data_IF_615268705393
#
_entry.id   IF_615268705393
#
_cell.length_a   1.000
_cell.length_b   1.000
_cell.length_c   1.000
_cell.angle_alpha   90.00
_cell.angle_beta   90.00
_cell.angle_gamma   90.00
#
_symmetry.space_group_name_H-M   'P 1'
#
loop_
_entity.id
_entity.type
_entity.pdbx_description
1 polymer ?
#
# COMPACT_ATOMS: atom_id res chain seq x y z
N UNK A 1 6.49 3.56 -20.79
CA UNK A 1 4.99 3.49 -19.98
C UNK A 1 4.10 4.39 -20.49
N UNK A 2 2.99 4.07 -20.01
CA UNK A 2 1.67 4.64 -20.72
C UNK A 2 0.84 5.87 -19.54
N UNK A 3 0.57 6.61 -19.26
CA UNK A 3 -0.18 6.92 -18.01
C UNK A 3 -1.64 7.02 -18.75
N UNK A 4 -2.78 6.85 -18.15
CA UNK A 4 -4.16 6.89 -18.03
C UNK A 4 -4.87 6.78 -17.39
N UNK A 5 -6.14 7.92 -17.91
CA UNK A 5 -7.16 7.52 -16.72
C UNK A 5 -8.12 6.49 -16.72
N UNK A 6 -8.52 5.55 -16.04
CA UNK A 6 -9.19 4.49 -15.88
C UNK A 6 -10.48 5.04 -15.07
N UNK A 7 -11.71 5.22 -15.97
CA UNK A 7 -13.43 5.42 -15.40
C UNK A 7 -13.64 3.69 -14.57
N UNK A 8 -13.58 4.27 -13.41
CA UNK A 8 -14.57 3.10 -12.43
C UNK A 8 -15.41 3.53 -11.63
N UNK A 9 -15.89 3.06 -10.61
CA UNK A 9 -17.39 3.18 -10.01
C UNK A 9 -17.03 4.49 -9.21
N UNK A 10 -15.54 4.54 -8.48
CA UNK A 10 -15.21 5.39 -7.55
C UNK A 10 -14.47 6.57 -8.08
N UNK A 11 -14.80 6.70 -9.22
CA UNK A 11 -14.41 8.00 -10.49
C UNK A 11 -13.53 7.33 -11.32
N UNK A 12 -12.92 8.82 -11.81
CA UNK A 12 -11.58 8.41 -12.66
C UNK A 12 -9.85 8.60 -12.21
N UNK A 13 -9.69 7.36 -12.16
CA UNK A 13 -8.40 7.35 -11.73
C UNK A 13 -7.20 7.50 -12.29
N UNK A 14 -5.87 7.77 -12.06
CA UNK A 14 -5.15 7.69 -12.85
C UNK A 14 -3.84 6.48 -12.54
N UNK A 15 -3.76 5.96 -13.94
CA UNK A 15 -2.76 4.74 -13.86
C UNK A 15 -1.29 4.87 -14.34
N UNK A 16 -0.52 4.41 -14.09
CA UNK A 16 0.57 4.28 -15.04
C UNK A 16 0.40 3.24 -15.50
N UNK A 17 1.16 2.28 -16.48
CA UNK A 17 1.74 0.94 -16.83
C UNK A 17 2.86 0.64 -17.61
N UNK A 18 3.76 0.00 -17.32
CA UNK A 18 4.90 0.03 -17.70
C UNK A 18 5.18 -0.71 -19.05
N UNK A 19 3.70 -1.62 -18.77
CA UNK A 19 3.62 -2.66 -20.29
C UNK A 19 4.33 -4.02 -20.08
N UNK A 20 4.83 -4.77 -21.24
CA UNK A 20 5.41 -5.76 -21.40
C UNK A 20 4.48 -7.39 -21.01
N UNK A 21 5.31 -8.48 -21.01
CA UNK A 21 4.67 -9.64 -20.99
C UNK A 21 5.29 -10.31 -19.22
N UNK A 22 6.01 -9.60 -18.47
CA UNK A 22 5.96 -10.08 -17.19
C UNK A 22 5.08 -9.95 -16.05
N UNK A 23 5.10 -10.94 -15.21
CA UNK A 23 3.89 -10.89 -14.29
C UNK A 23 3.68 -9.51 -13.75
N UNK A 24 2.66 -9.32 -14.01
CA UNK A 24 1.69 -7.96 -13.59
C UNK A 24 1.93 -7.89 -11.80
N UNK A 25 2.37 -6.77 -11.67
CA UNK A 25 2.90 -5.88 -10.42
C UNK A 25 2.03 -5.14 -9.80
N UNK A 26 1.05 -5.32 -9.22
CA UNK A 26 -0.09 -3.83 -8.91
C UNK A 26 0.81 -2.92 -7.59
N UNK A 27 0.97 -1.39 -7.61
CA UNK A 27 1.53 -0.87 -6.29
C UNK A 27 0.78 -0.01 -6.10
N UNK A 28 0.43 -0.16 -4.98
CA UNK A 28 -0.65 0.66 -4.11
C UNK A 28 -0.17 1.35 -3.26
N UNK A 29 -0.25 3.25 -3.15
CA UNK A 29 0.45 4.14 -2.23
C UNK A 29 -0.19 3.99 -0.83
N UNK A 30 0.86 4.55 -0.43
CA UNK A 30 -0.33 5.28 1.30
C UNK A 30 -1.09 6.21 2.05
N UNK A 31 -1.43 6.18 3.06
CA UNK A 31 -2.52 7.34 2.91
C UNK A 31 -1.31 8.65 2.58
N UNK A 32 -2.52 9.71 1.75
CA UNK A 32 -1.83 10.99 1.92
C UNK A 32 -0.43 11.21 0.82
N UNK A 33 -0.33 10.01 -0.33
CA UNK A 33 0.41 10.26 -0.92
C UNK A 33 -0.53 9.76 -2.29
N UNK A 34 0.88 9.53 -3.56
CA UNK A 34 0.13 9.34 -4.75
C UNK A 34 1.53 8.43 -4.90
N UNK A 35 0.97 7.79 -6.71
CA UNK A 35 1.66 6.77 -7.57
C UNK A 35 3.32 7.34 -7.19
N UNK A 36 3.54 8.43 -7.29
CA UNK A 36 5.00 9.02 -7.58
C UNK A 36 6.09 8.37 -6.46
N UNK A 37 5.39 8.06 -5.29
CA UNK A 37 6.30 6.90 -4.37
C UNK A 37 7.22 5.80 -4.79
N UNK A 38 6.13 5.34 -5.49
CA UNK A 38 6.77 4.61 -6.63
C UNK A 38 7.96 4.51 -7.80
N UNK A 39 8.27 5.61 -7.89
CA UNK A 39 9.07 6.43 -8.95
C UNK A 39 10.42 5.83 -8.85
N UNK A 40 11.22 5.25 -7.98
CA UNK A 40 12.26 4.37 -7.68
C UNK A 40 12.25 2.83 -7.63
N UNK A 41 11.28 2.71 -8.12
CA UNK A 41 11.02 0.82 -8.44
C UNK A 41 10.39 1.00 -9.99
N UNK A 42 9.90 1.67 -10.42
CA UNK A 42 9.56 1.81 -11.65
C UNK A 42 10.75 2.60 -12.70
N UNK A 43 11.49 3.38 -12.58
CA UNK A 43 13.32 3.87 -12.80
C UNK A 43 14.59 2.98 -12.46
N UNK A 44 13.93 1.70 -11.59
CA UNK A 44 15.01 0.72 -10.86
C UNK A 44 14.64 -0.23 -11.58
N UNK A 45 15.31 -0.94 -12.26
CA UNK A 45 15.72 -2.79 -12.52
C UNK A 45 14.34 -3.50 -12.22
N UNK A 46 13.40 -3.29 -11.22
CA UNK A 46 12.14 -3.93 -10.94
C UNK A 46 11.17 -3.86 -12.30
N UNK A 47 11.11 -3.01 -13.06
CA UNK A 47 10.36 -3.19 -14.40
C UNK A 47 11.25 -3.65 -15.60
N UNK A 48 12.32 -4.45 -15.20
CA UNK A 48 12.73 -5.47 -16.26
C UNK A 48 12.37 -6.43 -16.12
N UNK A 49 11.79 -6.66 -15.18
CA UNK A 49 11.47 -8.26 -15.08
C UNK A 49 10.26 -8.39 -14.69
N UNK A 50 9.42 -7.21 -14.34
CA UNK A 50 7.83 -6.87 -14.24
C UNK A 50 6.83 -6.62 -15.11
N UNK A 51 5.44 -6.60 -15.22
CA UNK A 51 4.76 -5.26 -15.44
C UNK A 51 4.48 -4.57 -14.43
N UNK A 52 5.00 -3.31 -14.13
CA UNK A 52 4.44 -2.54 -13.26
C UNK A 52 3.16 -1.50 -13.67
N UNK A 53 2.34 -1.62 -12.47
CA UNK A 53 0.89 -1.02 -12.57
C UNK A 53 1.23 -0.22 -11.45
N UNK A 54 0.93 0.84 -11.43
CA UNK A 54 0.98 2.16 -10.10
C UNK A 54 -0.50 2.93 -10.62
N UNK A 55 -0.95 3.25 -9.52
CA UNK A 55 -2.22 4.32 -9.86
C UNK A 55 -2.14 5.16 -8.66
N UNK A 56 -3.37 6.30 -8.66
CA UNK A 56 -3.67 6.99 -7.63
C UNK A 56 -4.81 6.56 -6.95
N UNK A 57 -4.59 6.27 -5.69
CA UNK A 57 -6.11 6.33 -5.02
C UNK A 57 -6.99 7.01 -5.14
N UNK A 58 -8.79 6.51 -5.13
CA UNK A 58 -9.55 7.53 -5.42
C UNK A 58 -9.21 8.55 -4.04
N UNK A 59 -9.52 10.10 -4.13
CA UNK A 59 -9.13 11.55 -3.46
C UNK A 59 -7.36 11.52 -3.21
N UNK A 60 -6.04 10.95 -4.26
CA UNK A 60 -4.89 11.13 -4.14
C UNK A 60 -4.15 11.52 -5.54
N UNK A 61 -3.55 12.10 -5.46
CA UNK A 61 -2.69 12.20 -6.13
C UNK A 61 -3.51 13.42 -7.82
N UNK A 62 -3.36 12.51 -8.87
CA UNK A 62 -4.50 12.86 -10.32
C UNK A 62 -5.88 11.77 -10.13
N UNK A 63 -6.35 11.23 -9.36
CA UNK A 63 -7.18 10.44 -9.86
C UNK A 63 -8.50 11.70 -8.86
N UNK A 64 -9.66 11.55 -9.55
CA UNK A 64 -11.00 11.77 -9.13
C UNK A 64 -10.72 12.07 -7.29
N UNK A 65 -11.46 12.86 -6.97
CA UNK A 65 -12.26 12.93 -5.47
C UNK A 65 -14.20 12.33 -5.92
N UNK A 66 -13.89 11.11 -4.52
CA UNK A 66 -14.83 10.46 -4.58
C UNK A 66 -16.37 11.06 -4.49
N UNK A 67 -17.04 11.03 -5.48
CA UNK A 67 -18.68 11.32 -5.43
C UNK A 67 -19.47 10.73 -4.35
N UNK A 68 -19.42 9.80 -3.96
CA UNK A 68 -19.69 8.75 -2.67
C UNK A 68 -18.87 8.19 -1.74
N UNK A 69 -18.44 9.68 -0.99
CA UNK A 69 -16.99 9.13 -0.45
C UNK A 69 -17.55 8.17 0.90
N UNK A 70 -18.68 7.78 1.69
CA UNK A 70 -18.74 7.06 2.55
C UNK A 70 -18.82 5.57 2.34
N UNK A 71 -18.78 5.19 0.76
CA UNK A 71 -18.91 3.83 0.17
C UNK A 71 -17.21 3.40 -0.05
N UNK A 72 -16.40 4.62 -0.95
CA UNK A 72 -15.47 4.65 -1.43
C UNK A 72 -13.98 4.52 -0.56
N UNK A 73 -14.28 5.38 0.40
CA UNK A 73 -13.19 6.06 1.32
C UNK A 73 -13.50 4.89 2.70
N UNK A 74 -13.39 3.46 2.49
CA UNK A 74 -12.75 2.63 3.14
C UNK A 74 -12.17 1.54 2.72
N UNK A 75 -11.80 0.31 3.51
CA UNK A 75 -10.53 -0.24 2.76
C UNK A 75 -11.59 -1.20 2.11
N UNK A 76 -12.49 -1.62 1.82
CA UNK A 76 -13.05 -2.09 0.69
C UNK A 76 -13.65 -1.14 -0.20
N UNK A 77 -13.78 -0.28 -0.24
CA UNK A 77 -13.73 0.98 -1.25
C UNK A 77 -12.66 0.58 -2.23
N UNK A 78 -11.70 1.20 -1.25
CA UNK A 78 -10.52 1.16 -1.84
C UNK A 78 -10.18 0.31 -2.46
N UNK A 79 -10.25 -1.08 -1.83
CA UNK A 79 -9.60 -2.29 -2.03
C UNK A 79 -10.71 -2.97 -3.71
N UNK A 80 -11.76 -2.50 -4.22
CA UNK A 80 -12.53 -2.62 -4.97
C UNK A 80 -12.15 -1.48 -5.85
N UNK A 81 -11.97 -0.34 -5.82
CA UNK A 81 -11.33 0.49 -7.00
C UNK A 81 -10.01 -0.22 -7.08
N UNK A 82 -9.11 -0.75 -6.98
CA UNK A 82 -7.98 -1.45 -7.48
C UNK A 82 -8.49 -2.25 -8.02
N UNK A 83 -9.38 -3.58 -7.60
CA UNK A 83 -9.98 -4.61 -8.43
C UNK A 83 -9.91 -3.71 -9.65
N UNK A 84 -10.96 -3.16 -9.60
CA UNK A 84 -11.83 -2.37 -11.10
C UNK A 84 -10.52 -1.96 -12.01
N UNK A 85 -9.50 -1.41 -11.52
CA UNK A 85 -8.42 -1.24 -12.17
C UNK A 85 -7.37 -2.12 -13.18
N UNK A 86 -7.46 -3.25 -12.29
CA UNK A 86 -7.03 -4.69 -13.01
C UNK A 86 -8.04 -5.26 -13.38
N UNK A 87 -9.54 -5.29 -13.60
CA UNK A 87 -10.29 -5.52 -14.80
C UNK A 87 -10.20 -4.98 -15.69
N UNK A 88 -10.08 -3.57 -15.78
CA UNK A 88 -10.19 -2.62 -16.84
C UNK A 88 -8.95 -2.93 -17.13
N UNK A 89 -8.06 -3.61 -16.97
CA UNK A 89 -6.50 -3.85 -17.46
C UNK A 89 -6.18 -5.29 -18.14
N UNK A 90 -7.23 -5.97 -17.50
CA UNK A 90 -7.58 -7.35 -18.20
C UNK A 90 -6.76 -8.34 -17.43
N UNK A 91 -5.94 -8.28 -16.10
CA UNK A 91 -5.35 -8.68 -15.12
C UNK A 91 -6.05 -9.76 -14.43
N UNK A 92 -6.24 -11.25 -14.46
CA UNK A 92 -6.44 -11.85 -13.94
C UNK A 92 -5.29 -12.40 -12.83
N UNK A 93 -4.15 -12.50 -13.27
CA UNK A 93 -3.13 -12.89 -11.98
C UNK A 93 -2.39 -11.76 -11.82
N UNK A 94 -2.27 -11.28 -10.89
CA UNK A 94 -1.16 -10.15 -10.11
C UNK A 94 -0.68 -10.60 -9.23
N UNK A 95 0.38 -10.17 -8.99
CA UNK A 95 1.42 -9.60 -7.58
C UNK A 95 0.63 -8.42 -6.96
N UNK A 96 0.44 -8.36 -5.62
CA UNK A 96 0.12 -7.47 -5.05
C UNK A 96 1.54 -6.54 -4.08
N UNK A 97 1.50 -5.12 -4.14
CA UNK A 97 2.70 -4.49 -3.26
C UNK A 97 1.45 -3.14 -2.69
N UNK A 98 1.84 -3.49 -1.82
CA UNK A 98 1.24 -2.31 -0.79
C UNK A 98 1.29 -1.94 0.32
N UNK A 99 1.85 -0.22 0.52
CA UNK A 99 2.70 0.54 1.20
C UNK A 99 1.77 0.94 2.65
N UNK A 100 1.72 1.02 3.65
CA UNK A 100 0.93 1.70 4.53
C UNK A 100 -0.28 1.17 4.67
N UNK A 101 -1.34 2.71 3.98
CA UNK A 101 -2.77 2.09 3.59
C UNK A 101 -2.77 1.40 2.75
N UNK A 102 -1.95 1.41 1.87
CA UNK A 102 -1.84 0.19 0.66
C UNK A 102 -1.63 -0.70 1.00
N UNK A 103 -0.68 -1.47 2.12
CA UNK A 103 -0.59 -2.78 1.96
C UNK A 103 -2.42 -2.76 3.21
N UNK A 104 -2.66 -2.28 3.60
CA UNK A 104 -4.43 -2.68 4.27
C UNK A 104 -5.16 -2.62 3.56
N UNK A 105 -5.21 -1.82 2.24
CA UNK A 105 -6.10 -2.36 0.99
C UNK A 105 -5.49 -3.61 0.45
N UNK A 106 -4.36 -3.89 0.04
CA UNK A 106 -3.70 -5.74 -0.49
C UNK A 106 -4.54 -6.05 0.52
N UNK A 107 -4.24 -6.40 2.07
CA UNK A 107 -4.76 -7.45 2.50
C UNK A 107 -6.31 -7.57 2.27
N UNK A 108 -6.87 -6.21 2.69
CA UNK A 108 -8.37 -6.57 2.11
C UNK A 108 -8.62 -7.02 0.37
N UNK A 109 -8.39 -7.00 -0.75
CA UNK A 109 -8.06 -7.75 -1.71
C UNK A 109 -7.74 -9.07 -1.74
N UNK A 110 -6.64 -9.94 -0.34
CA UNK A 110 -6.97 -11.09 -0.35
C UNK A 110 -8.62 -11.88 -0.19
N UNK A 111 -9.32 -11.43 0.11
CA UNK A 111 -10.93 -11.56 0.35
C UNK A 111 -11.88 -12.02 -0.38
N UNK A 112 -11.11 -10.99 -1.37
CA UNK A 112 -12.05 -10.28 -3.06
C UNK A 112 -11.13 -10.60 -3.95
N UNK A 113 -10.39 -11.37 -4.44
CA UNK A 113 -9.86 -11.34 -5.57
C UNK A 113 -9.13 -12.72 -5.50
N UNK A 114 -9.62 -14.11 -6.33
CA UNK A 114 -8.41 -15.27 -6.24
C UNK A 114 -7.46 -15.19 -7.17
N UNK A 115 -7.60 -14.03 -8.13
CA UNK A 115 -6.26 -14.12 -9.39
C UNK A 115 -4.70 -13.81 -8.33
N UNK A 116 -5.03 -13.49 -6.86
CA UNK A 116 -3.60 -12.82 -6.49
C UNK A 116 -2.56 -13.93 -6.55
N UNK A 117 -1.41 -13.67 -6.64
CA UNK A 117 -0.90 -14.80 -6.87
C UNK A 117 0.62 -14.33 -5.60
N UNK A 118 0.51 -13.58 -5.34
CA UNK A 118 1.26 -12.97 -4.25
C UNK A 118 1.32 -11.91 -3.56
N UNK A 119 1.52 -11.77 -2.93
CA UNK A 119 1.09 -10.63 -1.80
C UNK A 119 2.55 -9.99 -0.62
N UNK A 120 3.03 -7.89 -1.13
CA UNK A 120 3.88 -7.74 -0.18
C UNK A 120 3.77 -6.68 0.44
N UNK A 121 3.69 -6.59 1.86
CA UNK A 121 3.07 -5.70 2.68
C UNK A 121 4.50 -4.59 3.10
N UNK A 122 4.76 -4.07 3.33
CA UNK A 122 5.21 -2.93 3.81
C UNK A 122 4.35 -1.47 4.58
N UNK A 123 5.27 -1.53 6.02
CA UNK A 123 4.20 -0.81 6.68
C UNK A 123 3.19 -0.87 7.38
N UNK A 124 2.01 -1.78 7.14
CA UNK A 124 0.91 -2.23 7.27
C UNK A 124 0.84 -3.62 8.17
N UNK A 125 0.76 -3.65 9.14
CA UNK A 125 0.44 -4.53 10.50
C UNK A 125 -0.60 -5.00 10.19
N UNK A 126 -1.09 -6.39 9.87
CA UNK A 126 -2.27 -7.14 9.74
C UNK A 126 -3.13 -7.24 11.46
N UNK A 127 -4.10 -6.17 11.45
CA UNK A 127 -4.35 -6.01 12.56
C UNK A 127 -5.93 -6.94 12.83
N UNK A 128 -6.50 -7.27 13.94
CA UNK A 128 -7.56 -7.83 13.82
C UNK A 128 -8.67 -6.88 13.77
N UNK A 129 -9.98 -6.67 13.84
CA UNK A 129 -10.87 -5.94 13.88
C UNK A 129 -11.06 -4.87 15.40
N UNK A 130 -10.97 -3.64 15.41
CA UNK A 130 -10.66 -2.74 16.70
C UNK A 130 -9.34 -2.69 17.40
N UNK A 131 -7.92 -3.59 16.49
CA UNK A 131 -6.87 -3.35 17.44
C UNK A 131 -5.66 -2.92 16.73
N UNK A 132 -6.13 -2.06 16.04
CA UNK A 132 -5.14 -0.52 15.58
C UNK A 132 -4.41 -0.48 16.61
N UNK A 133 -4.25 -0.47 18.01
CA UNK A 133 -3.38 -0.10 19.14
C UNK A 133 -2.57 -0.44 19.00
N UNK A 134 -2.51 -2.33 18.42
CA UNK A 134 -1.75 -3.29 18.92
C UNK A 134 -0.88 -3.26 17.73
N UNK A 135 -0.98 -2.97 16.77
CA UNK A 135 -0.08 -2.75 15.30
C UNK A 135 0.89 -1.59 14.89
N UNK A 136 0.04 -0.67 15.76
CA UNK A 136 0.70 0.74 15.43
C UNK A 136 1.05 1.59 16.98
N UNK A 137 2.25 1.96 17.07
CA UNK A 137 3.07 2.84 17.96
C UNK A 137 2.43 4.37 18.14
N UNK A 138 2.35 4.46 19.02
CA UNK A 138 1.26 5.46 19.81
C UNK A 138 2.81 6.80 19.37
N UNK A 139 1.83 7.82 18.23
CA UNK A 139 2.91 8.40 17.63
C UNK A 139 1.41 10.13 17.30
N UNK A 140 2.05 10.87 17.55
CA UNK A 140 1.16 12.06 17.11
C UNK A 140 0.34 12.22 15.76
N UNK A 141 1.93 11.99 15.07
CA UNK A 141 1.70 11.60 13.50
C UNK A 141 0.58 10.84 13.22
N UNK A 142 0.35 9.96 13.86
CA UNK A 142 -1.03 9.56 13.44
C UNK A 142 -2.61 9.77 13.80
N UNK A 143 -2.29 10.62 14.39
CA UNK A 143 -3.51 10.81 14.52
C UNK A 143 -3.87 12.72 13.33
N UNK A 144 -2.35 13.21 12.77
CA UNK A 144 -2.85 13.69 11.58
C UNK A 144 -3.23 13.00 10.84
N UNK A 145 -2.96 11.54 10.01
CA UNK A 145 -3.32 10.68 9.78
C UNK A 145 -4.83 10.52 9.00
N UNK A 146 -5.59 10.94 10.25
CA UNK A 146 -6.90 10.65 10.24
C UNK A 146 -7.41 12.01 10.32
N UNK A 147 -7.18 13.23 10.08
CA UNK A 147 -7.61 14.61 10.29
C UNK A 147 -8.05 14.96 8.44
N UNK A 148 -9.00 15.46 8.72
CA UNK A 148 -9.76 16.55 7.37
C UNK A 148 -8.84 17.28 7.03
N UNK A 149 -8.76 18.56 7.64
CA UNK A 149 -7.66 19.36 7.50
C UNK A 149 -6.45 19.59 8.10
N UNK A 150 -4.99 19.64 7.52
CA UNK A 150 -3.93 19.51 8.33
C UNK A 150 -2.99 21.00 7.85
N UNK A 151 -2.90 22.01 8.98
CA UNK A 151 -2.18 23.37 8.48
C UNK A 151 -1.02 22.45 7.88
N UNK A 152 0.03 24.04 7.44
CA UNK A 152 1.29 23.86 6.79
C UNK A 152 2.52 22.73 7.66
N UNK A 153 2.49 23.14 8.79
CA UNK A 153 3.22 22.50 10.27
C UNK A 153 2.92 20.89 10.19
N UNK A 154 1.61 20.96 10.65
CA UNK A 154 0.89 19.09 10.19
C UNK A 154 1.58 18.55 8.83
N UNK A 155 1.29 19.18 7.52
CA UNK A 155 1.73 18.53 6.58
C UNK A 155 3.26 18.24 6.41
N UNK A 156 3.94 18.79 6.85
CA UNK A 156 5.51 19.06 7.27
C UNK A 156 5.90 18.05 8.00
N UNK A 157 5.28 17.94 9.25
CA UNK A 157 5.53 17.33 10.40
C UNK A 157 4.76 15.80 9.91
N UNK A 158 3.98 15.16 9.26
CA UNK A 158 3.48 14.29 8.90
C UNK A 158 4.13 13.82 7.38
N UNK A 159 4.57 14.49 7.25
CA UNK A 159 5.63 14.21 5.51
C UNK A 159 7.06 13.88 6.30
N UNK A 160 7.63 14.20 7.49
CA UNK A 160 8.81 13.77 8.24
C UNK A 160 8.75 12.41 9.06
N UNK A 161 7.32 12.20 9.31
CA UNK A 161 7.11 11.00 10.05
C UNK A 161 7.09 9.68 8.87
N UNK A 162 6.63 10.08 7.63
CA UNK A 162 6.31 9.02 6.75
C UNK A 162 7.42 8.68 5.97
N UNK A 163 8.28 9.65 5.69
CA UNK A 163 9.31 9.91 4.76
C UNK A 163 11.04 9.92 5.44
N UNK A 164 10.81 10.23 6.69
CA UNK A 164 12.16 11.52 7.11
C UNK A 164 12.47 12.30 6.55
N UNK A 165 13.49 13.17 6.79
CA UNK A 165 13.95 14.78 6.36
C UNK A 165 15.25 14.28 5.53
N UNK A 166 15.11 14.99 4.35
CA UNK A 166 14.43 16.45 4.24
C UNK A 166 12.78 15.88 3.73
N UNK A 167 11.57 16.28 3.46
CA UNK A 167 10.70 15.61 2.85
C UNK A 167 10.64 15.98 1.32
N UNK A 168 10.33 15.25 0.83
CA UNK A 168 10.48 15.30 -1.02
C UNK A 168 9.53 16.28 -1.12
N UNK A 169 9.37 17.40 -1.80
CA UNK A 169 8.69 18.34 -2.40
C UNK A 169 7.33 17.22 -3.13
N UNK A 170 7.92 16.56 -3.66
CA UNK A 170 6.14 15.54 -4.66
C UNK A 170 5.59 15.26 -3.25
N UNK A 171 6.18 14.81 -2.14
CA UNK A 171 5.36 14.00 -0.51
C UNK A 171 4.55 15.24 -0.32
N UNK A 172 4.60 16.53 -0.18
CA UNK A 172 4.33 17.93 0.43
C UNK A 172 2.71 17.57 -0.59
N UNK A 173 3.27 17.98 -1.63
CA UNK A 173 2.08 18.25 -2.64
C UNK A 173 1.04 17.18 -2.52
N UNK A 174 1.45 16.07 -2.67
CA UNK A 174 0.66 14.61 -2.42
C UNK A 174 -0.43 14.47 -1.26
N UNK A 175 0.12 15.31 -0.16
CA UNK A 175 -0.49 15.41 1.35
C UNK A 175 -1.24 16.31 1.35
N UNK A 176 -0.87 17.59 0.36
CA UNK A 176 -1.88 18.59 1.14
C UNK A 176 -2.97 18.37 -0.43
N UNK A 177 -2.92 17.69 -1.59
CA UNK A 177 -4.15 17.52 -2.67
C UNK A 177 -4.83 16.44 -2.46
N UNK A 178 -4.72 15.55 -1.19
CA UNK A 178 -5.30 14.50 -0.95
C UNK A 178 -6.75 14.93 -0.45
N UNK A 179 -8.14 14.36 -0.64
CA UNK A 179 -8.93 14.75 -0.01
C UNK A 179 -9.22 14.12 1.29
N UNK A 180 -8.98 14.67 2.19
CA UNK A 180 -9.45 15.17 4.05
C UNK A 180 -10.60 14.56 4.43
N UNK A 181 -11.55 14.03 3.37
CA UNK A 181 -12.75 13.06 3.70
C UNK A 181 -12.30 11.85 3.76
N UNK A 182 -11.16 11.46 3.08
CA UNK A 182 -11.03 9.78 2.91
C UNK A 182 -10.10 9.47 4.21
N UNK A 183 -9.00 10.42 4.37
CA UNK A 183 -8.10 10.80 5.95
C UNK A 183 -9.65 10.29 6.70
N UNK A 184 -10.24 11.32 7.20
CA UNK A 184 -11.40 11.46 8.43
C UNK A 184 -12.21 10.09 8.17
N UNK A 185 -12.79 9.52 7.03
CA UNK A 185 -13.49 8.48 6.97
C UNK A 185 -13.23 6.93 7.16
N UNK A 186 -11.77 7.15 6.64
CA UNK A 186 -10.88 5.50 6.72
C UNK A 186 -10.35 5.34 8.36
N UNK A 187 -10.14 6.51 9.06
CA UNK A 187 -10.17 6.61 10.58
C UNK A 187 -11.37 6.09 11.30
N UNK A 188 -12.25 7.05 10.57
CA UNK A 188 -13.93 6.45 11.56
C UNK A 188 -14.10 4.65 10.98
N UNK A 189 -14.04 4.62 9.73
CA UNK A 189 -13.84 3.09 9.47
C UNK A 189 -13.14 1.71 10.24
N UNK A 190 -11.70 2.27 10.22
CA UNK A 190 -10.75 1.27 11.17
C UNK A 190 -11.75 1.63 12.99
N UNK A 191 -11.76 2.27 13.66
CA UNK A 191 -12.34 2.84 14.74
C UNK A 191 -14.10 2.14 14.86
N UNK A 192 -14.34 1.79 14.04
CA UNK A 192 -15.72 1.19 13.76
C UNK A 192 -15.72 -0.40 13.33
N UNK A 193 -14.41 -0.90 13.11
CA UNK A 193 -14.30 -1.91 12.96
C UNK A 193 -14.90 -2.38 11.39
N UNK A 194 -14.45 -1.62 10.46
CA UNK A 194 -15.45 -2.03 9.02
C UNK A 194 -13.98 -2.99 8.49
N UNK A 195 -14.22 -3.52 7.29
CA UNK A 195 -13.46 -4.58 6.63
C UNK A 195 -13.16 -5.48 6.97
N UNK A 196 -12.40 -6.37 6.82
CA UNK A 196 -11.90 -7.95 7.19
C UNK A 196 -11.57 -7.58 8.05
N UNK A 197 -11.15 -8.87 9.13
CA UNK A 197 -10.00 -9.14 10.16
C UNK A 197 -8.99 -9.26 9.39
N UNK A 198 -8.00 -8.33 9.31
CA UNK A 198 -6.80 -8.57 8.60
C UNK A 198 -5.81 -9.34 8.83
N UNK A 199 -5.92 -9.40 10.09
CA UNK A 199 -4.70 -10.91 10.81
C UNK A 199 -5.51 -12.27 10.81
N UNK A 200 -6.75 -12.12 10.76
CA UNK A 200 -7.51 -13.61 10.15
C UNK A 200 -7.49 -13.55 8.89
N UNK A 201 -7.21 -13.10 8.10
CA UNK A 201 -7.22 -12.80 6.68
C UNK A 201 -5.99 -13.51 6.15
N UNK A 202 -4.99 -12.84 6.97
CA UNK A 202 -3.43 -13.50 6.35
C UNK A 202 -3.29 -14.67 7.22
N UNK A 203 -3.67 -15.16 8.23
CA UNK A 203 -3.63 -16.43 8.87
C UNK A 203 -3.78 -17.33 8.50
N UNK A 204 -4.97 -17.36 7.08
CA UNK A 204 -5.85 -17.89 6.65
C UNK A 204 -5.84 -17.91 4.70
N UNK A 205 -4.51 -17.32 4.76
CA UNK A 205 -4.40 -17.04 3.33
C UNK A 205 -3.24 -18.26 2.71
N UNK A 206 -3.74 -18.91 1.52
CA UNK A 206 -2.83 -19.75 0.83
C UNK A 206 -1.52 -19.25 -0.03
N UNK A 207 -1.85 -17.40 0.09
CA UNK A 207 -1.17 -16.72 -1.33
C UNK A 207 0.13 -16.80 -0.57
N UNK A 208 1.44 -16.97 -1.20
CA UNK A 208 2.84 -16.20 -0.43
C UNK A 208 2.62 -14.68 0.11
N UNK A 209 3.17 -14.78 1.02
CA UNK A 209 3.12 -13.05 1.75
C UNK A 209 4.72 -12.88 1.98
N UNK A 210 5.20 -12.01 1.34
CA UNK A 210 6.66 -10.70 1.96
C UNK A 210 6.17 -9.99 2.80
N UNK A 211 6.81 -9.69 3.58
CA UNK A 211 7.00 -9.07 4.55
C UNK A 211 8.09 -7.73 4.56
N UNK A 212 8.19 -6.48 3.94
CA UNK A 212 9.35 -5.96 3.94
C UNK A 212 8.88 -4.52 4.28
N UNK A 213 9.84 -4.47 6.43
CA UNK A 213 9.95 -3.23 6.70
C UNK A 213 10.95 -2.30 7.04
N UNK A 214 10.75 -1.29 7.30
CA UNK A 214 12.06 -0.92 7.30
C UNK A 214 12.51 -0.98 9.40
N UNK A 215 13.82 -1.52 9.35
CA UNK A 215 13.89 -1.68 10.83
C UNK A 215 14.01 -0.36 11.88
N UNK A 216 13.68 1.02 11.41
CA UNK A 216 13.63 2.10 12.07
C UNK A 216 12.50 3.13 11.54
N UNK A 217 10.94 1.58 11.33
CA UNK A 217 9.61 2.16 11.40
C UNK A 217 9.55 3.30 12.52
N UNK A 218 8.95 4.38 12.29
CA UNK A 218 8.71 5.17 13.70
C UNK A 218 7.08 5.59 13.85
N UNK A 219 6.47 4.25 13.02
CA UNK A 219 4.96 4.02 13.52
C UNK A 219 4.01 3.00 13.44
N UNK A 220 5.22 1.55 13.05
CA UNK A 220 4.69 0.48 13.11
C UNK A 220 5.55 -0.43 14.63
N UNK A 221 4.05 -1.33 14.73
CA UNK A 221 4.81 -1.82 16.16
C UNK A 221 5.91 -2.92 15.35
N UNK A 222 6.34 -3.46 14.78
CA UNK A 222 7.39 -4.42 14.52
C UNK A 222 7.43 -5.97 15.52
N UNK A 223 7.19 -5.81 16.51
CA UNK A 223 7.17 -7.17 17.25
C UNK A 223 5.75 -7.10 17.76
N UNK A 224 4.84 -6.45 17.30
CA UNK A 224 3.72 -6.93 16.88
C UNK A 224 3.52 -8.02 15.61
N UNK A 225 4.33 -7.54 14.54
CA UNK A 225 3.67 -8.06 13.38
C UNK A 225 4.52 -9.51 13.43
N UNK A 226 5.70 -9.79 13.91
CA UNK A 226 6.53 -10.97 14.90
C UNK A 226 5.56 -11.82 15.05
N UNK A 227 4.41 -11.64 15.94
CA UNK A 227 3.53 -12.34 16.46
C UNK A 227 2.23 -12.56 15.57
N UNK A 228 2.04 -12.21 14.25
CA UNK A 228 1.47 -12.99 13.40
C UNK A 228 1.70 -14.34 12.76
N UNK A 229 0.95 -14.78 12.44
CA UNK A 229 1.27 -16.40 11.80
C UNK A 229 0.91 -16.24 10.02
N UNK A 230 1.76 -16.29 9.07
CA UNK A 230 1.63 -16.28 8.00
C UNK A 230 1.70 -17.51 7.56
N UNK A 231 0.56 -18.62 6.91
CA UNK A 231 1.15 -19.80 6.16
C UNK A 231 2.12 -20.20 5.54
N UNK A 232 2.40 -18.96 4.35
CA UNK A 232 3.04 -19.23 3.22
C UNK A 232 4.30 -17.41 3.13
N UNK A 233 4.87 -17.52 4.88
CA UNK A 233 5.57 -16.55 4.97
C UNK A 233 6.97 -16.94 3.63
N UNK A 234 6.95 -15.57 2.74
CA UNK A 234 8.20 -15.89 1.63
C UNK A 234 9.42 -15.88 2.63
N UNK A 235 10.32 -16.64 2.85
CA UNK A 235 11.95 -16.99 3.55
C UNK A 235 11.59 -17.40 4.80
N UNK A 236 10.74 -17.85 5.26
CA UNK A 236 9.72 -17.58 6.82
C UNK A 236 10.65 -16.72 7.77
N UNK A 237 10.46 -15.66 7.08
CA UNK A 237 10.88 -13.96 7.90
C UNK A 237 10.14 -12.78 7.24
N UNK A 238 9.98 -12.22 8.71
CA UNK A 238 10.17 -10.37 8.33
C UNK A 238 11.49 -9.92 7.92
N UNK A 239 11.51 -9.12 6.80
CA UNK A 239 12.30 -8.68 6.28
C UNK A 239 12.43 -7.17 6.92
N UNK A 240 13.75 -6.84 7.26
CA UNK A 240 14.22 -5.44 8.21
C UNK A 240 14.94 -4.82 7.23
N UNK A 241 14.66 -3.98 6.43
CA UNK A 241 16.00 -2.81 5.97
C UNK A 241 16.19 -1.96 6.60
N UNK A 242 17.19 -1.40 6.76
CA UNK A 242 18.09 -0.08 7.29
C UNK A 242 16.77 1.17 6.75
N UNK A 243 15.81 1.52 7.03
CA UNK A 243 15.49 2.44 6.94
C UNK A 243 13.80 2.78 7.55
N UNK A 244 12.89 3.69 7.69
CA UNK A 244 11.78 4.13 8.45
C UNK A 244 10.82 3.28 7.46
N UNK A 245 9.59 4.33 7.47
CA UNK A 245 8.49 3.98 6.97
C UNK A 245 8.24 3.73 5.55
N UNK A 246 9.24 4.18 5.07
CA UNK A 246 8.95 4.21 3.37
C UNK A 246 10.55 3.07 3.06
N UNK A 247 10.94 1.89 3.13
CA UNK A 247 12.57 0.99 3.05
C UNK A 247 12.47 1.12 1.38
N UNK A 248 11.47 1.08 0.40
CA UNK A 248 11.12 1.22 -0.76
C UNK A 248 11.80 2.43 -1.65
N UNK A 249 12.03 3.47 -0.77
CA UNK A 249 12.35 5.15 -1.22
C UNK A 249 13.86 5.32 -0.98
N UNK A 250 14.15 4.71 0.75
CA UNK A 250 15.30 4.59 1.01
C UNK A 250 16.71 3.67 0.69
N UNK A 251 15.99 2.98 0.96
CA UNK A 251 16.74 1.31 0.82
C UNK A 251 16.56 1.19 -0.59
N UNK A 252 16.21 1.63 -2.02
CA UNK A 252 15.28 1.04 -2.75
C UNK A 252 16.59 -0.16 -3.69
N UNK A 253 17.77 0.06 -3.84
CA UNK A 253 18.20 -0.94 -3.93
C UNK A 253 17.68 -2.78 -3.83
N UNK A 254 18.34 -2.32 -2.34
CA UNK A 254 18.21 -3.94 -1.88
C UNK A 254 16.57 -3.70 -1.65
N UNK A 255 15.83 -2.96 -1.40
CA UNK A 255 14.11 -3.48 -1.66
C UNK A 255 13.49 -3.97 -2.95
N UNK A 256 14.41 -3.28 -4.57
CA UNK A 256 13.92 -3.65 -5.28
C UNK A 256 14.76 -5.28 -5.47
N UNK A 257 15.50 -5.79 -5.22
CA UNK A 257 15.89 -7.13 -5.50
C UNK A 257 15.26 -7.83 -4.39
N UNK A 258 14.91 -7.25 -3.25
CA UNK A 258 14.00 -8.67 -2.52
C UNK A 258 12.55 -8.79 -3.27
N UNK A 259 12.06 -8.11 -3.88
CA UNK A 259 10.54 -7.81 -4.22
C UNK A 259 10.98 -8.48 -5.70
N UNK A 260 11.98 -8.52 -6.42
CA UNK A 260 12.29 -9.42 -7.62
C UNK A 260 12.99 -10.56 -7.46
N UNK A 261 13.16 -11.33 -6.05
CA UNK A 261 13.65 -12.44 -5.46
C UNK A 261 12.38 -13.10 -5.68
N UNK A 262 11.36 -12.67 -4.89
CA UNK A 262 10.02 -12.93 -4.22
C UNK A 262 8.73 -13.09 -5.67
N UNK A 263 8.88 -12.07 -6.70
CA UNK A 263 8.19 -12.60 -7.87
C UNK A 263 8.76 -13.43 -8.30
N UNK A 264 10.37 -13.80 -8.72
CA UNK A 264 10.63 -14.82 -8.87
C UNK A 264 9.83 -16.68 -8.64
N UNK A 265 10.50 -16.36 -7.33
CA UNK A 265 10.17 -17.50 -6.16
C UNK A 265 8.39 -17.86 -6.71
N UNK A 266 7.38 -17.07 -6.43
CA UNK A 266 6.15 -17.01 -6.72
C UNK A 266 6.11 -17.40 -7.97
N UNK A 267 6.81 -16.48 -9.06
CA UNK A 267 6.36 -17.19 -10.61
C UNK A 267 6.88 -19.03 -10.97
N UNK A 268 7.81 -19.52 -9.98
CA UNK A 268 8.26 -20.80 -10.03
C UNK A 268 7.43 -21.36 -9.27
N UNK A 269 6.54 -20.88 -8.43
CA UNK A 269 5.82 -21.72 -7.62
C UNK A 269 6.33 -22.16 -6.25
N UNK A 270 7.42 -21.76 -6.05
CA UNK A 270 8.69 -22.18 -4.95
C UNK A 270 8.23 -21.14 -3.48
N UNK A 271 7.26 -20.42 -3.55
CA UNK A 271 7.08 -19.33 -2.47
C UNK A 271 6.36 -19.74 -1.78
#
# INVERSE_FOLDING_TARGET
>A
MSARRIATSHGRLMVEDTGGSGTPLLLIHGNSSSREVFRRQVEGGLAHGCRLITFDLPGHGESEDAAEPLGTYTLGGLADAATQVLDILGLDKVVVLGWSLGGHVAIEMLSRIRGIRGLVIIGAPPVRRGGMAEGFLSSPHLRSAGRRHLSRPEVEAFGQAVFGKPVEPFLSRAIVRSDGRCRERLFQAARTGEGVDQRLAVERSSVPIAVINGAADPLINLDYIDTVTFPKLWNGRCHRLDAGHAPFWHAATEFNLLVSRFMADVMEGAA
#
